data_IF_764846833615
#
_entry.id   IF_764846833615
#
_cell.length_a   1.000
_cell.length_b   1.000
_cell.length_c   1.000
_cell.angle_alpha   90.00
_cell.angle_beta   90.00
_cell.angle_gamma   90.00
#
_symmetry.space_group_name_H-M   'P 1'
#
loop_
_entity.id
_entity.type
_entity.pdbx_description
1 polymer ?
#
# COMPACT_ATOMS: atom_id res chain seq x y z
N UNK A 1 -11.68 -4.10 -12.72
CA UNK A 1 -11.31 -3.76 -14.09
C UNK A 1 -11.10 -4.97 -14.98
N UNK A 2 -10.99 -5.45 -16.05
CA UNK A 2 -10.46 -6.12 -17.52
C UNK A 2 -8.80 -6.31 -17.36
N UNK A 3 -8.67 -6.81 -17.49
CA UNK A 3 -7.04 -7.06 -18.03
C UNK A 3 -7.30 -7.39 -19.68
N UNK A 4 -6.04 -7.14 -19.95
CA UNK A 4 -5.83 -7.18 -22.13
C UNK A 4 -6.14 -8.85 -22.20
N UNK A 5 -5.72 -9.72 -20.99
CA UNK A 5 -6.17 -11.14 -21.08
C UNK A 5 -7.29 -11.79 -20.70
N UNK A 6 -8.51 -11.12 -20.18
CA UNK A 6 -9.49 -11.42 -20.33
C UNK A 6 -9.26 -11.70 -18.34
N UNK A 7 -8.46 -11.38 -17.47
CA UNK A 7 -8.42 -11.51 -16.24
C UNK A 7 -9.22 -10.97 -15.53
N UNK A 8 -9.86 -10.93 -14.34
CA UNK A 8 -10.30 -9.61 -13.96
C UNK A 8 -9.55 -9.28 -12.48
N UNK A 9 -8.77 -7.87 -11.94
CA UNK A 9 -8.44 -7.36 -11.04
C UNK A 9 -9.57 -6.76 -10.51
N UNK A 10 -9.75 -6.98 -9.01
CA UNK A 10 -10.20 -5.76 -8.61
C UNK A 10 -9.69 -4.66 -7.86
N UNK A 11 -9.95 -3.37 -8.42
CA UNK A 11 -9.12 -1.74 -7.85
C UNK A 11 -9.87 -1.11 -6.75
N UNK A 12 -9.37 -0.81 -5.99
CA UNK A 12 -10.13 -0.01 -4.77
C UNK A 12 -9.22 1.30 -4.31
N UNK A 13 -9.54 2.61 -4.45
CA UNK A 13 -8.54 3.45 -4.38
C UNK A 13 -9.33 3.90 -2.64
N UNK A 14 -8.35 4.17 -1.62
CA UNK A 14 -8.45 4.28 -0.07
C UNK A 14 -8.67 5.86 0.27
N UNK A 15 -10.25 6.34 0.65
CA UNK A 15 -10.09 7.93 0.82
C UNK A 15 -8.99 8.16 1.77
N UNK A 16 -8.63 9.41 1.73
CA UNK A 16 -7.44 10.27 2.41
C UNK A 16 -7.53 11.56 3.01
N UNK A 17 -7.38 11.84 4.32
CA UNK A 17 -6.93 13.30 4.47
C UNK A 17 -5.76 14.03 3.74
N UNK A 18 -6.42 15.21 3.91
CA UNK A 18 -4.98 16.40 3.23
C UNK A 18 -3.87 16.57 3.83
N UNK A 19 -3.41 15.25 5.21
CA UNK A 19 -2.58 14.97 5.88
C UNK A 19 -1.56 13.83 5.32
N UNK A 20 -0.99 14.40 4.41
CA UNK A 20 0.13 13.90 3.39
C UNK A 20 0.78 12.23 4.22
N UNK A 21 0.69 11.05 3.44
CA UNK A 21 1.35 10.05 4.38
C UNK A 21 0.30 9.37 5.07
N UNK A 22 -0.36 9.94 5.83
CA UNK A 22 -1.33 9.15 6.71
C UNK A 22 -2.29 8.54 6.54
N UNK A 23 -2.52 8.02 5.18
CA UNK A 23 -3.07 6.92 4.55
C UNK A 23 -2.61 5.59 4.52
N UNK A 24 -1.13 5.55 4.67
CA UNK A 24 0.01 4.76 4.02
C UNK A 24 -0.25 3.51 4.88
N UNK A 25 -0.59 3.16 6.14
CA UNK A 25 -0.57 2.13 7.09
C UNK A 25 -2.39 1.88 6.95
N UNK A 26 -3.30 2.61 6.70
CA UNK A 26 -4.88 2.16 6.45
C UNK A 26 -4.58 1.36 5.34
N UNK A 27 -3.98 1.70 4.26
CA UNK A 27 -3.64 0.59 3.07
C UNK A 27 -3.14 -0.47 3.19
N UNK A 28 -1.82 -0.76 3.90
CA UNK A 28 -0.90 -1.67 4.77
C UNK A 28 -2.12 -2.80 5.40
N UNK A 29 -2.81 -2.03 6.54
CA UNK A 29 -3.76 -2.77 7.16
C UNK A 29 -5.04 -3.32 6.47
N UNK A 30 -5.49 -2.82 5.47
CA UNK A 30 -6.39 -3.47 4.81
C UNK A 30 -6.11 -4.18 3.47
N UNK A 31 -5.36 -4.40 3.05
CA UNK A 31 -4.38 -5.47 2.54
C UNK A 31 -4.33 -6.71 3.07
N UNK A 32 -3.57 -6.32 4.33
CA UNK A 32 -3.70 -7.43 5.44
C UNK A 32 -4.53 -8.03 6.00
N UNK A 33 -5.27 -6.94 6.03
CA UNK A 33 -6.95 -7.77 6.47
C UNK A 33 -7.67 -8.58 5.44
N UNK A 34 -7.33 -8.18 4.27
CA UNK A 34 -8.13 -8.73 3.04
C UNK A 34 -6.91 -10.12 2.91
N UNK A 35 -6.06 -10.12 2.68
CA UNK A 35 -5.17 -11.41 2.41
C UNK A 35 -5.50 -12.66 3.61
N UNK A 36 -5.54 -12.04 4.79
CA UNK A 36 -6.39 -13.09 6.00
C UNK A 36 -7.58 -13.88 5.63
N UNK A 37 -8.87 -12.86 5.65
CA UNK A 37 -10.47 -13.10 5.55
C UNK A 37 -10.06 -13.76 4.14
N UNK A 38 -9.51 -13.18 3.25
CA UNK A 38 -10.07 -13.69 1.73
C UNK A 38 -8.88 -14.72 1.00
N UNK A 39 -8.01 -14.70 1.41
CA UNK A 39 -7.15 -15.61 0.56
C UNK A 39 -6.06 -15.85 2.00
N UNK A 40 -6.43 -16.81 2.53
CA UNK A 40 -5.79 -17.74 3.93
C UNK A 40 -4.70 -16.80 3.65
N UNK A 41 -4.06 -15.87 4.04
CA UNK A 41 -3.04 -15.18 3.99
C UNK A 41 -1.55 -15.57 3.14
N UNK A 42 -2.69 -15.85 1.47
CA UNK A 42 -1.92 -15.65 0.59
C UNK A 42 -1.35 -14.46 0.47
N UNK A 43 0.05 -13.92 0.31
CA UNK A 43 -0.14 -12.10 -0.02
C UNK A 43 0.10 -12.07 -1.70
N UNK A 44 -0.06 -13.01 -2.07
CA UNK A 44 0.58 -12.62 -3.90
C UNK A 44 -0.99 -12.76 -4.54
N UNK A 45 -1.75 -12.67 -3.96
CA UNK A 45 -3.20 -12.63 -4.10
C UNK A 45 -3.72 -10.91 -3.87
N UNK A 46 -2.95 -10.21 -3.29
CA UNK A 46 -3.27 -8.82 -3.18
C UNK A 46 -1.93 -8.14 -3.62
N UNK A 47 -2.10 -7.13 -3.92
CA UNK A 47 -0.85 -5.75 -4.09
C UNK A 47 -1.23 -4.80 -3.86
N UNK A 48 -0.63 -4.21 -2.64
CA UNK A 48 -0.81 -2.77 -1.71
C UNK A 48 -0.19 -1.34 -2.86
N UNK A 49 -0.39 -0.93 -3.09
CA UNK A 49 0.36 0.27 -4.14
C UNK A 49 0.50 1.48 -3.23
N UNK A 50 0.94 2.36 -2.91
CA UNK A 50 1.62 3.82 -2.47
C UNK A 50 1.87 4.67 -3.16
N UNK A 51 1.29 5.57 -3.30
CA UNK A 51 1.72 6.74 -4.15
C UNK A 51 1.70 8.58 -3.48
N UNK A 52 3.55 8.43 -3.53
CA UNK A 52 3.39 9.49 -2.99
C UNK A 52 4.14 10.78 -3.93
N UNK A 53 4.59 11.87 -3.27
CA UNK A 53 5.11 13.18 -3.56
C UNK A 53 7.00 12.91 -3.16
N UNK A 54 7.50 13.87 -3.92
CA UNK A 54 9.26 13.26 -3.42
C UNK A 54 9.16 14.41 -1.96
N UNK A 55 8.64 15.33 -1.87
CA UNK A 55 8.53 15.79 -0.23
C UNK A 55 8.11 15.22 1.15
N UNK A 56 7.08 14.48 0.82
CA UNK A 56 6.47 14.04 1.72
C UNK A 56 6.84 12.54 2.31
N UNK A 57 7.07 12.11 1.36
CA UNK A 57 7.95 10.67 1.35
C UNK A 57 9.16 10.72 2.23
N UNK A 58 9.81 11.90 2.06
CA UNK A 58 11.10 12.00 2.49
C UNK A 58 10.77 12.87 4.01
N UNK A 59 9.95 13.64 4.35
CA UNK A 59 9.69 14.40 5.41
C UNK A 59 8.84 13.61 6.06
N UNK A 60 8.03 12.87 5.82
CA UNK A 60 6.74 12.22 6.84
C UNK A 60 7.17 11.16 7.82
N UNK A 61 7.43 11.25 8.74
CA UNK A 61 7.85 9.64 9.82
C UNK A 61 7.07 8.58 9.79
N UNK A 62 5.71 8.92 9.23
CA UNK A 62 4.83 7.59 9.15
C UNK A 62 4.85 6.69 8.22
N UNK A 63 6.30 7.22 7.11
CA UNK A 63 6.62 6.28 5.79
C UNK A 63 7.86 5.61 6.46
N UNK A 64 8.97 5.86 6.89
CA UNK A 64 9.72 5.07 7.86
C UNK A 64 9.31 4.16 8.95
N UNK A 65 8.09 4.72 9.68
CA UNK A 65 7.41 3.49 10.63
C UNK A 65 6.60 2.53 9.86
N UNK A 66 6.37 2.66 8.43
CA UNK A 66 5.74 1.45 7.49
C UNK A 66 6.66 0.69 7.19
N UNK A 67 8.04 1.28 6.67
CA UNK A 67 9.05 0.85 6.19
C UNK A 67 9.75 -0.14 7.15
N UNK A 68 9.61 0.10 8.19
CA UNK A 68 10.49 -0.57 9.26
C UNK A 68 9.55 -1.42 9.82
N UNK A 69 8.24 -1.48 10.01
CA UNK A 69 7.54 -2.65 9.93
C UNK A 69 7.03 -3.86 9.06
N UNK A 70 7.60 -3.29 7.61
CA UNK A 70 7.33 -4.03 6.29
C UNK A 70 7.67 -5.72 6.54
N UNK A 71 8.56 -6.13 6.93
CA UNK A 71 8.90 -7.63 7.36
C UNK A 71 8.37 -8.13 8.88
N UNK A 72 7.57 -7.50 9.28
CA UNK A 72 6.91 -8.03 10.59
C UNK A 72 6.04 -8.92 10.71
N UNK A 73 5.92 -10.02 10.63
CA UNK A 73 4.61 -10.77 10.97
C UNK A 73 3.60 -10.31 10.87
N UNK A 74 3.50 -9.85 12.09
CA UNK A 74 2.30 -8.75 12.16
C UNK A 74 2.12 -7.44 11.20
N UNK A 75 2.46 -7.74 10.44
CA UNK A 75 2.40 -6.29 9.47
C UNK A 75 2.48 -6.49 7.88
N UNK A 76 3.27 -8.19 7.78
CA UNK A 76 3.64 -8.34 6.42
C UNK A 76 2.41 -8.32 5.80
N UNK A 77 2.69 -7.88 4.09
CA UNK A 77 1.55 -7.79 3.27
C UNK A 77 1.80 -8.31 1.58
N UNK A 78 2.90 -9.23 1.65
CA UNK A 78 3.80 -9.54 0.81
C UNK A 78 5.05 -8.56 -0.05
N UNK A 79 5.20 -7.42 0.29
CA UNK A 79 5.78 -6.15 -0.04
C UNK A 79 4.32 -5.23 -1.12
N UNK A 80 5.07 -3.84 -0.68
CA UNK A 80 4.39 -2.42 -1.33
C UNK A 80 5.32 -2.21 -2.18
N UNK A 81 4.51 -2.17 -3.69
CA UNK A 81 4.66 -1.35 -4.52
C UNK A 81 4.95 0.20 -4.13
N UNK A 82 5.91 0.78 -4.03
CA UNK A 82 6.05 2.19 -4.05
C UNK A 82 6.39 3.20 -5.15
N UNK A 83 5.54 4.11 -5.30
CA UNK A 83 5.40 5.01 -6.45
C UNK A 83 5.60 6.56 -6.28
N UNK A 84 6.53 7.05 -6.36
CA UNK A 84 7.20 8.39 -6.07
C UNK A 84 6.89 9.41 -7.42
N UNK A 85 5.90 10.18 -7.39
CA UNK A 85 5.76 11.50 -7.97
C UNK A 85 6.40 11.99 -7.50
N UNK A 86 8.07 12.17 -8.23
CA UNK A 86 8.73 13.65 -7.93
C UNK A 86 8.91 14.47 -9.22
N UNK A 87 8.40 15.35 -8.56
CA UNK A 87 8.75 16.44 -9.58
C UNK A 87 9.05 17.60 -9.20
N UNK A 88 10.36 17.27 -8.15
CA UNK A 88 11.20 18.38 -7.64
C UNK A 88 10.94 19.74 -6.70
N UNK A 89 9.93 19.33 -6.17
CA UNK A 89 9.70 20.35 -5.55
C UNK A 89 9.09 20.05 -4.15
#
# INVERSE_FOLDING_TARGET
VNTAHGKQVYLKLTPNPSHLEAVNPVVEGFARAKADVLYNSDYDRILPILIHGDASIAGQGIVYEGLQMSQLEGYYTGGTIHFTINNQI
#
